data_IF_534228286758
#
_entry.id   IF_534228286758
#
_cell.length_a   1.000
_cell.length_b   1.000
_cell.length_c   1.000
_cell.angle_alpha   90.00
_cell.angle_beta   90.00
_cell.angle_gamma   90.00
#
_symmetry.space_group_name_H-M   'P 1'
#
loop_
_entity.id
_entity.type
_entity.pdbx_description
1 polymer ?
#
# COMPACT_ATOMS: atom_id res chain seq x y z
N UNK A 1 18.67 -1.73 -7.96
CA UNK A 1 18.34 -0.98 -6.86
C UNK A 1 19.82 -0.77 -6.03
N UNK A 2 19.24 0.69 -5.27
CA UNK A 2 20.27 1.14 -4.59
C UNK A 2 19.66 1.82 -3.09
N UNK A 3 20.79 2.36 -2.63
CA UNK A 3 20.25 2.73 -1.05
C UNK A 3 19.75 4.44 -1.02
N UNK A 4 19.05 5.22 -0.35
CA UNK A 4 18.54 6.56 0.34
C UNK A 4 18.25 6.58 1.44
N UNK A 5 19.56 7.52 1.81
CA UNK A 5 18.99 8.50 3.18
C UNK A 5 18.64 9.86 3.22
N UNK A 6 17.70 10.00 3.91
CA UNK A 6 16.77 10.68 4.00
C UNK A 6 17.49 11.90 5.37
N UNK A 7 18.90 12.56 5.01
CA UNK A 7 19.12 13.24 5.84
C UNK A 7 18.95 14.24 6.28
N UNK A 8 19.07 14.53 7.97
CA UNK A 8 18.65 15.53 8.27
C UNK A 8 19.81 16.56 8.69
N UNK A 9 20.43 16.34 9.07
CA UNK A 9 21.95 17.46 8.89
C UNK A 9 22.98 16.19 8.53
N UNK A 10 23.56 16.94 8.27
CA UNK A 10 25.42 16.10 8.00
C UNK A 10 26.31 15.51 9.25
N UNK A 11 26.28 16.38 9.98
CA UNK A 11 26.96 16.52 11.09
C UNK A 11 26.57 15.51 12.42
N UNK A 12 25.59 15.10 12.10
CA UNK A 12 24.90 14.55 13.10
C UNK A 12 24.63 13.16 12.80
N UNK A 13 24.87 12.36 11.62
CA UNK A 13 25.03 11.24 10.87
C UNK A 13 26.11 10.50 10.35
N UNK A 14 27.23 10.80 10.54
CA UNK A 14 28.65 10.21 10.48
C UNK A 14 28.83 8.63 10.16
N UNK A 15 28.26 7.96 11.49
CA UNK A 15 28.22 6.33 10.84
C UNK A 15 27.05 6.14 10.22
N UNK A 16 25.97 6.41 10.03
CA UNK A 16 25.56 6.17 8.80
C UNK A 16 26.44 6.42 7.27
N UNK A 17 26.48 7.69 7.14
CA UNK A 17 27.33 8.23 5.89
C UNK A 17 28.52 7.42 6.01
N UNK A 18 29.22 6.89 6.83
CA UNK A 18 30.41 6.36 6.94
C UNK A 18 30.23 4.39 5.91
N UNK A 19 28.88 4.09 6.99
CA UNK A 19 28.33 2.78 6.61
C UNK A 19 28.32 2.83 4.75
N UNK A 20 27.22 3.93 4.81
CA UNK A 20 27.11 4.14 3.12
C UNK A 20 28.13 3.84 1.58
N UNK A 21 29.23 5.02 2.55
CA UNK A 21 30.37 4.85 1.85
C UNK A 21 31.34 3.14 1.62
N UNK A 22 31.08 2.35 2.94
CA UNK A 22 31.55 1.41 2.77
C UNK A 22 31.45 0.47 2.09
N UNK A 23 29.84 0.57 1.91
CA UNK A 23 28.92 -0.70 1.10
C UNK A 23 29.00 -0.23 -0.21
N UNK A 24 29.09 1.21 -0.49
CA UNK A 24 29.36 1.30 -1.77
C UNK A 24 30.86 1.01 -2.45
N UNK A 25 32.09 1.03 -1.74
CA UNK A 25 33.12 0.84 -2.12
C UNK A 25 33.60 -0.92 -1.99
N UNK A 26 32.93 -1.54 -1.12
CA UNK A 26 33.19 -2.85 -0.40
C UNK A 26 32.36 -3.82 -0.96
N UNK A 27 30.68 -3.50 -1.61
CA UNK A 27 29.83 -4.16 -2.07
C UNK A 27 29.04 -3.56 -3.26
N UNK A 28 29.72 -2.28 -4.37
CA UNK A 28 29.37 -1.98 -4.91
C UNK A 28 27.62 -1.63 -5.05
N UNK A 29 27.25 -1.41 -4.17
CA UNK A 29 26.03 -0.93 -3.88
C UNK A 29 26.02 1.04 -4.08
N UNK A 30 25.03 1.39 -4.64
CA UNK A 30 25.09 2.90 -4.92
C UNK A 30 24.50 3.22 -4.10
N UNK A 31 24.54 4.63 -3.60
CA UNK A 31 23.01 5.87 -2.81
C UNK A 31 23.45 7.12 -3.26
N UNK A 32 21.71 7.44 -2.51
CA UNK A 32 21.99 8.79 -2.52
C UNK A 32 21.29 9.04 -1.16
N UNK A 33 21.64 10.88 -1.07
CA UNK A 33 21.79 11.28 0.24
C UNK A 33 20.10 12.12 -0.19
N UNK A 34 19.09 12.29 0.07
CA UNK A 34 17.98 13.46 -0.07
C UNK A 34 18.05 14.21 1.30
N UNK A 35 18.73 15.60 1.05
CA UNK A 35 18.94 16.83 1.96
C UNK A 35 17.78 17.20 1.82
N UNK A 36 17.41 16.94 3.57
CA UNK A 36 16.39 17.69 4.00
C UNK A 36 16.39 19.14 4.60
N UNK A 37 17.57 19.55 4.83
CA UNK A 37 17.54 20.93 5.30
C UNK A 37 18.06 22.14 4.57
N UNK A 38 17.34 23.32 4.78
CA UNK A 38 18.14 24.45 3.82
C UNK A 38 19.91 24.46 4.04
N UNK A 39 20.07 25.08 2.93
CA UNK A 39 21.54 25.52 3.05
C UNK A 39 22.39 25.95 4.28
N UNK A 40 21.20 26.40 4.56
CA UNK A 40 22.12 27.53 5.84
C UNK A 40 20.89 27.00 7.53
N UNK A 41 20.58 25.86 7.35
CA UNK A 41 19.60 25.66 8.85
C UNK A 41 20.50 24.22 8.91
N UNK A 42 19.90 23.84 10.14
CA UNK A 42 20.60 22.94 11.39
C UNK A 42 19.18 21.99 11.48
N UNK A 43 18.17 22.23 10.79
CA UNK A 43 17.15 21.54 11.14
C UNK A 43 16.19 20.64 9.53
N UNK A 44 15.74 19.65 9.91
CA UNK A 44 14.29 19.36 8.21
C UNK A 44 13.65 20.39 8.37
N UNK A 45 13.61 20.96 6.92
CA UNK A 45 12.60 21.81 6.39
C UNK A 45 10.93 20.51 6.27
N UNK A 46 10.53 20.99 6.93
CA UNK A 46 8.99 19.91 6.62
C UNK A 46 8.15 20.25 5.89
N UNK A 47 8.35 21.26 4.39
CA UNK A 47 8.06 21.30 3.40
C UNK A 47 8.86 20.01 2.48
N UNK A 48 10.02 19.78 2.73
CA UNK A 48 10.95 18.89 2.13
C UNK A 48 10.66 17.78 2.87
N UNK A 49 10.45 17.51 3.90
CA UNK A 49 9.87 16.30 4.42
C UNK A 49 8.51 15.89 3.64
N UNK A 50 7.69 16.63 3.71
CA UNK A 50 6.27 16.36 3.16
C UNK A 50 6.27 16.46 1.82
N UNK A 51 7.50 16.83 0.67
CA UNK A 51 7.38 16.58 -0.44
C UNK A 51 8.14 15.22 -0.74
N UNK A 52 9.08 14.91 -0.36
CA UNK A 52 9.51 13.27 -0.59
C UNK A 52 8.61 12.31 0.01
N UNK A 53 7.89 12.63 1.07
CA UNK A 53 6.70 11.53 1.88
C UNK A 53 5.51 11.56 0.55
N UNK A 54 4.85 12.65 -0.03
CA UNK A 54 3.73 12.95 -1.00
C UNK A 54 4.45 12.01 -2.31
N UNK A 55 6.10 12.54 -2.82
CA UNK A 55 6.46 11.98 -4.54
C UNK A 55 6.53 10.55 -4.24
N UNK A 56 7.28 10.26 -3.06
CA UNK A 56 7.83 8.21 -2.89
C UNK A 56 7.37 7.25 -2.22
N UNK A 57 6.94 8.15 -1.20
CA UNK A 57 6.07 6.89 -0.14
C UNK A 57 4.47 6.71 -0.48
N UNK A 58 4.24 7.98 -0.53
CA UNK A 58 2.41 7.96 -0.81
C UNK A 58 2.43 6.79 -1.64
N UNK A 59 2.35 7.02 -3.07
CA UNK A 59 2.30 6.19 -4.65
C UNK A 59 2.57 4.85 -4.55
N UNK A 60 3.38 4.45 -3.23
CA UNK A 60 3.83 3.08 -3.29
C UNK A 60 2.99 2.37 -1.51
N UNK A 61 2.27 3.52 -0.95
CA UNK A 61 2.11 2.76 0.22
C UNK A 61 1.68 1.49 1.00
N UNK A 62 0.63 1.01 -0.28
CA UNK A 62 0.41 -0.40 0.25
C UNK A 62 1.28 -1.08 0.06
N UNK A 63 1.86 -1.47 -0.72
CA UNK A 63 3.43 -2.18 -0.68
C UNK A 63 4.49 -1.78 0.41
N UNK A 64 4.72 -0.59 0.56
CA UNK A 64 5.27 -0.29 1.93
C UNK A 64 4.98 -0.71 2.88
N UNK A 65 3.55 -0.91 3.33
CA UNK A 65 2.79 -1.55 4.62
C UNK A 65 2.92 -2.70 4.65
N UNK A 66 2.87 -3.83 3.32
CA UNK A 66 3.10 -4.87 3.44
C UNK A 66 4.85 -5.40 3.31
N UNK A 67 5.86 -4.34 3.06
CA UNK A 67 6.53 -4.69 3.64
C UNK A 67 7.18 -4.49 4.96
N UNK A 68 7.01 -3.53 5.58
CA UNK A 68 7.37 -3.29 6.58
C UNK A 68 6.47 -3.01 7.87
N UNK A 69 5.35 -3.95 7.53
CA UNK A 69 4.35 -4.76 8.38
C UNK A 69 3.53 -3.28 9.11
N UNK A 70 3.51 -1.85 8.71
CA UNK A 70 2.89 -0.60 9.16
C UNK A 70 2.69 0.04 8.04
N UNK A 71 1.97 1.22 8.25
CA UNK A 71 1.41 2.43 6.87
C UNK A 71 2.25 2.92 7.20
N UNK A 72 2.71 3.92 6.34
CA UNK A 72 3.78 4.98 6.40
C UNK A 72 3.17 6.04 7.20
N UNK A 73 2.01 6.17 7.15
CA UNK A 73 1.46 7.65 8.08
C UNK A 73 2.00 7.28 9.65
N UNK A 74 1.67 5.79 10.20
CA UNK A 74 2.09 5.75 11.75
C UNK A 74 3.45 5.37 11.70
N UNK A 75 4.38 5.73 10.73
CA UNK A 75 5.66 4.92 10.82
C UNK A 75 6.64 6.85 10.46
N UNK A 76 6.07 7.63 9.53
CA UNK A 76 6.41 8.55 8.91
C UNK A 76 5.54 9.90 9.28
N UNK A 77 4.31 9.84 9.78
CA UNK A 77 3.87 11.09 10.10
C UNK A 77 3.28 11.21 11.84
N UNK A 78 3.53 12.00 12.83
CA UNK A 78 2.77 12.29 13.71
C UNK A 78 1.34 11.95 14.17
N UNK A 79 1.04 11.36 15.31
CA UNK A 79 -0.59 11.14 15.51
C UNK A 79 -1.37 12.25 15.06
N UNK A 80 -0.91 13.45 15.21
CA UNK A 80 -2.24 14.50 14.75
C UNK A 80 -1.68 15.04 13.40
N UNK A 81 -1.03 14.53 12.72
CA UNK A 81 -0.59 14.21 11.18
C UNK A 81 -0.33 15.37 10.87
N UNK A 82 0.58 16.75 11.41
CA UNK A 82 0.83 17.72 11.59
C UNK A 82 2.33 17.86 10.99
N UNK A 83 3.13 17.12 11.47
CA UNK A 83 4.42 16.31 11.09
C UNK A 83 4.76 15.54 10.72
N UNK A 84 5.56 15.75 9.57
CA UNK A 84 6.31 14.64 8.68
C UNK A 84 7.41 14.22 9.55
N UNK A 85 8.39 13.05 9.62
CA UNK A 85 9.30 12.32 9.89
C UNK A 85 10.57 11.63 9.07
N UNK A 86 10.89 11.93 8.00
CA UNK A 86 11.12 10.91 7.64
C UNK A 86 12.99 11.13 7.17
N UNK A 87 13.35 12.47 8.39
CA UNK A 87 14.37 12.92 8.98
C UNK A 87 15.39 11.43 9.12
N UNK A 88 16.11 11.11 8.79
CA UNK A 88 16.63 9.76 9.64
C UNK A 88 16.74 8.39 8.57
N UNK A 89 15.70 8.43 8.16
CA UNK A 89 15.38 6.74 6.85
C UNK A 89 15.86 6.66 5.98
N UNK A 90 16.26 5.43 6.35
CA UNK A 90 17.14 4.68 4.95
C UNK A 90 16.09 3.68 4.66
N UNK A 91 16.15 4.21 2.82
CA UNK A 91 15.19 3.07 1.84
C UNK A 91 16.19 2.46 1.26
N UNK A 92 15.07 1.59 0.03
CA UNK A 92 15.45 0.91 -0.60
C UNK A 92 14.77 1.49 -2.17
N UNK A 93 15.64 1.93 -3.24
CA UNK A 93 15.16 2.70 -4.56
C UNK A 93 15.65 1.31 -5.80
N UNK A 94 14.72 1.35 -6.08
CA UNK A 94 14.72 0.56 -7.69
C UNK A 94 13.53 1.38 -8.76
N UNK A 95 13.93 1.39 -9.75
CA UNK A 95 13.51 2.04 -11.03
C UNK A 95 12.71 3.50 -10.48
N UNK A 96 14.01 3.90 -9.49
CA UNK A 96 13.41 5.39 -9.29
C UNK A 96 12.37 5.46 -7.77
N UNK A 97 11.59 4.25 -7.66
CA UNK A 97 10.47 3.80 -6.76
C UNK A 97 10.94 3.69 -5.51
N UNK A 98 10.76 4.28 -4.00
CA UNK A 98 10.56 3.58 -3.14
C UNK A 98 10.20 2.00 -2.70
N UNK A 99 10.94 1.20 -2.70
CA UNK A 99 10.52 -0.04 -2.68
C UNK A 99 10.61 -0.83 -1.15
N UNK A 100 11.26 -0.13 -0.29
CA UNK A 100 11.02 -0.70 0.80
C UNK A 100 11.59 0.71 1.91
N UNK A 101 11.90 1.09 3.37
CA UNK A 101 12.43 1.61 4.27
C UNK A 101 12.51 0.90 5.43
N UNK A 102 13.48 1.06 6.09
CA UNK A 102 13.90 0.50 7.84
C UNK A 102 12.70 0.79 8.63
N UNK A 103 11.99 0.11 9.27
CA UNK A 103 10.87 0.50 10.09
C UNK A 103 10.65 0.01 11.63
N UNK A 104 10.35 0.82 12.71
CA UNK A 104 10.70 -0.15 13.89
C UNK A 104 9.39 -0.87 13.80
N UNK A 105 8.56 -0.89 13.19
CA UNK A 105 7.27 -1.95 13.00
C UNK A 105 7.99 -3.40 12.31
N UNK A 106 9.21 -3.45 11.28
CA UNK A 106 9.47 -4.33 10.46
C UNK A 106 9.37 -5.99 11.23
N UNK A 107 8.98 -6.53 10.73
CA UNK A 107 8.67 -7.88 11.05
C UNK A 107 9.74 -8.85 11.39
N UNK A 108 11.06 -7.95 10.56
CA UNK A 108 12.31 -8.91 10.48
C UNK A 108 13.18 -7.83 11.42
N UNK A 109 12.85 -6.85 12.43
CA UNK A 109 13.15 -5.77 13.03
C UNK A 109 14.38 -6.33 13.98
N UNK A 110 13.99 -7.69 14.34
CA UNK A 110 15.14 -8.66 15.50
C UNK A 110 16.02 -8.76 14.20
N UNK A 111 16.66 -9.46 13.52
CA UNK A 111 17.73 -9.28 12.68
C UNK A 111 18.64 -8.72 12.61
N UNK A 112 17.72 -7.37 12.18
CA UNK A 112 18.79 -5.86 12.44
C UNK A 112 19.37 -6.05 13.98
N UNK A 113 18.79 -6.08 14.54
CA UNK A 113 19.04 -5.48 16.14
C UNK A 113 20.23 -6.54 16.70
N UNK A 114 20.27 -7.85 15.83
CA UNK A 114 21.92 -8.89 16.29
C UNK A 114 23.03 -7.92 15.43
N UNK A 115 22.78 -6.96 14.31
CA UNK A 115 23.87 -6.31 13.94
C UNK A 115 24.23 -4.68 14.55
N UNK A 116 23.11 -4.19 15.25
CA UNK A 116 23.24 -3.06 16.06
C UNK A 116 22.01 -2.73 17.05
N UNK A 117 22.09 -1.88 17.78
CA UNK A 117 21.12 -1.26 19.06
C UNK A 117 20.07 -0.65 18.32
N UNK A 118 20.24 0.16 17.42
CA UNK A 118 19.84 1.23 16.53
C UNK A 118 19.92 -0.12 15.50
N UNK A 119 18.44 0.22 15.09
CA UNK A 119 17.35 -0.59 13.72
C UNK A 119 18.69 -0.25 12.48
N UNK A 120 19.20 1.17 11.98
CA UNK A 120 18.89 1.40 10.66
C UNK A 120 20.70 1.66 10.74
N UNK A 121 21.39 1.29 11.72
CA UNK A 121 22.75 0.93 11.40
C UNK A 121 22.76 -0.53 11.31
N UNK A 122 21.86 -1.33 12.15
CA UNK A 122 21.90 -2.52 12.28
C UNK A 122 21.42 -3.10 10.33
N UNK A 123 20.22 -2.75 9.87
CA UNK A 123 20.12 -2.73 8.91
C UNK A 123 21.48 -2.57 7.61
N UNK A 124 22.46 -1.29 7.93
CA UNK A 124 23.41 -1.09 7.01
C UNK A 124 24.78 -1.93 7.52
N UNK A 125 24.93 -2.65 8.54
CA UNK A 125 25.87 -3.26 8.53
C UNK A 125 25.74 -4.85 8.14
N UNK A 126 24.18 -5.25 8.21
CA UNK A 126 23.87 -5.89 7.51
C UNK A 126 24.04 -5.83 6.15
N UNK A 127 24.05 -4.97 5.16
CA UNK A 127 23.95 -4.57 4.01
C UNK A 127 25.35 -4.70 4.12
N UNK A 128 26.22 -4.19 4.54
CA UNK A 128 27.83 -4.00 4.67
C UNK A 128 28.39 -5.64 4.37
N UNK A 129 27.54 -6.60 5.09
CA UNK A 129 28.22 -7.76 5.72
C UNK A 129 27.55 -8.86 4.37
N UNK A 130 26.43 -8.99 4.27
CA UNK A 130 25.98 -9.90 2.87
C UNK A 130 25.73 -9.14 1.44
N UNK A 131 25.84 -7.67 1.37
CA UNK A 131 25.54 -7.10 0.53
C UNK A 131 24.31 -7.06 -0.34
N UNK A 132 23.89 -7.08 -1.65
CA UNK A 132 23.00 -7.25 -2.57
C UNK A 132 21.58 -8.22 -2.31
N UNK A 133 22.23 -9.49 -1.20
CA UNK A 133 21.45 -10.56 -0.79
C UNK A 133 20.26 -9.95 0.05
N UNK A 134 21.23 -9.41 1.32
CA UNK A 134 20.45 -8.79 1.82
C UNK A 134 19.13 -7.86 1.48
N UNK A 135 19.53 -6.36 0.37
CA UNK A 135 18.55 -6.28 0.16
C UNK A 135 17.48 -6.56 -0.57
N UNK A 136 17.89 -8.09 -1.09
CA UNK A 136 17.07 -8.69 -1.85
C UNK A 136 15.94 -9.36 -0.92
N UNK A 137 16.46 -9.47 -0.04
CA UNK A 137 16.01 -10.49 1.38
C UNK A 137 14.63 -9.08 1.75
N UNK A 138 15.12 -7.76 1.91
CA UNK A 138 13.83 -7.25 2.23
C UNK A 138 13.18 -6.38 0.90
N UNK A 139 13.34 -6.60 -0.48
CA UNK A 139 12.61 -6.50 -0.99
C UNK A 139 11.62 -7.70 -1.42
N UNK A 140 12.23 -8.81 -1.60
CA UNK A 140 11.11 -10.13 -1.17
C UNK A 140 10.16 -9.93 -0.13
N UNK A 141 8.79 -9.93 -0.81
CA UNK A 141 7.69 -9.91 -0.05
C UNK A 141 7.73 -10.49 1.44
N UNK A 142 7.97 -9.86 2.51
CA UNK A 142 7.65 -10.42 3.57
C UNK A 142 6.54 -10.93 3.63
N UNK A 143 6.12 -12.42 3.64
CA UNK A 143 4.81 -13.15 3.88
C UNK A 143 3.46 -12.23 5.12
N UNK A 144 3.82 -11.26 4.99
CA UNK A 144 2.18 -10.73 5.26
C UNK A 144 1.39 -11.89 4.06
N UNK A 145 0.99 -13.03 5.10
CA UNK A 145 -0.16 -13.76 4.40
C UNK A 145 -0.63 -12.55 3.77
N UNK A 146 -1.11 -12.86 2.20
CA UNK A 146 -2.41 -12.34 2.02
C UNK A 146 -3.62 -12.61 2.15
N UNK A 147 -4.06 -11.54 2.55
CA UNK A 147 -5.03 -11.92 3.10
C UNK A 147 -5.91 -12.99 2.65
N UNK A 148 -7.23 -13.78 3.16
CA UNK A 148 -7.82 -14.83 2.91
C UNK A 148 -8.79 -14.19 1.92
N UNK A 149 -9.31 -12.94 1.48
CA UNK A 149 -10.12 -12.21 0.51
C UNK A 149 -9.06 -11.76 -0.38
N UNK A 150 -7.49 -11.11 -0.55
CA UNK A 150 -6.67 -11.46 -1.36
C UNK A 150 -6.22 -12.75 -2.24
N UNK A 151 -6.36 -13.90 -2.00
CA UNK A 151 -5.68 -15.31 -2.05
C UNK A 151 -6.71 -16.06 -2.57
N UNK A 152 -8.11 -15.49 -2.00
CA UNK A 152 -9.21 -15.80 -2.97
C UNK A 152 -9.70 -15.13 -4.49
N UNK A 153 -9.61 -13.38 -4.92
CA UNK A 153 -9.53 -13.29 -5.64
C UNK A 153 -8.31 -13.75 -6.39
N UNK A 154 -7.15 -13.99 -6.19
CA UNK A 154 -5.99 -14.33 -7.24
C UNK A 154 -6.72 -15.60 -7.55
N UNK A 155 -6.97 -16.92 -6.92
CA UNK A 155 -7.41 -18.06 -7.33
C UNK A 155 -8.79 -17.74 -8.42
N UNK A 156 -9.55 -16.70 -7.99
CA UNK A 156 -11.03 -16.40 -9.09
C UNK A 156 -10.33 -16.01 -10.20
N UNK A 157 -9.34 -15.40 -10.37
CA UNK A 157 -8.41 -14.61 -11.76
C UNK A 157 -7.87 -16.19 -12.22
N UNK A 158 -7.14 -16.33 -11.72
CA UNK A 158 -6.29 -17.68 -12.09
C UNK A 158 -7.39 -19.05 -12.88
N UNK A 159 -8.17 -18.96 -12.39
CA UNK A 159 -9.48 -19.89 -12.80
C UNK A 159 -9.91 -19.46 -14.11
N UNK A 160 -9.87 -18.69 -14.44
CA UNK A 160 -10.46 -18.11 -15.82
C UNK A 160 -11.90 -18.22 -16.46
N UNK A 161 -12.72 -18.01 -14.86
CA UNK A 161 -14.45 -18.36 -15.01
C UNK A 161 -14.41 -17.14 -15.89
N UNK A 162 -14.13 -15.87 -15.33
CA UNK A 162 -14.56 -14.45 -15.70
C UNK A 162 -13.09 -14.02 -16.58
N UNK A 163 -13.55 -13.90 -17.88
CA UNK A 163 -12.59 -12.98 -19.10
C UNK A 163 -12.45 -11.90 -18.95
N UNK A 164 -11.34 -10.77 -19.42
CA UNK A 164 -11.11 -10.29 -19.40
C UNK A 164 -9.75 -9.16 -18.52
N UNK A 165 -9.38 -8.00 -18.38
CA UNK A 165 -7.90 -7.64 -17.96
C UNK A 165 -8.88 -7.22 -16.91
N UNK A 166 -8.05 -7.52 -15.39
CA UNK A 166 -8.31 -7.33 -13.84
C UNK A 166 -7.17 -6.40 -13.13
N UNK A 167 -8.35 -5.76 -12.93
CA UNK A 167 -7.17 -4.87 -11.87
C UNK A 167 -7.52 -4.80 -10.22
N UNK A 168 -7.05 -4.73 -9.40
CA UNK A 168 -6.99 -5.37 -7.96
C UNK A 168 -7.21 -3.69 -6.96
N UNK A 169 -7.72 -4.23 -6.12
CA UNK A 169 -7.68 -2.49 -5.24
C UNK A 169 -7.97 -1.66 -6.01
N UNK A 170 -8.58 -1.28 -6.61
CA UNK A 170 -9.16 -0.01 -7.29
C UNK A 170 -9.68 0.94 -6.27
N UNK A 171 -9.43 2.36 -7.31
CA UNK A 171 -9.97 3.64 -6.01
C UNK A 171 -10.85 3.78 -7.01
N UNK A 172 -12.34 4.46 -6.28
CA UNK A 172 -13.66 4.56 -6.64
C UNK A 172 -14.65 5.94 -5.20
N UNK A 173 -15.48 6.36 -6.31
CA UNK A 173 -15.91 7.61 -5.13
C UNK A 173 -15.40 8.95 -5.01
N UNK A 174 -14.28 9.05 -6.29
CA UNK A 174 -13.52 10.18 -5.73
C UNK A 174 -14.49 11.53 -5.90
N UNK A 175 -15.81 12.00 -6.79
CA UNK A 175 -16.41 12.70 -7.25
C UNK A 175 -17.44 13.18 -5.97
N UNK A 176 -18.06 12.50 -5.24
CA UNK A 176 -18.82 12.53 -3.95
C UNK A 176 -18.28 12.94 -2.95
N UNK A 177 -16.98 12.73 -2.70
CA UNK A 177 -16.54 12.42 -1.27
C UNK A 177 -16.25 13.79 -0.86
N UNK A 178 -15.59 14.58 -1.46
CA UNK A 178 -16.10 16.32 -0.83
C UNK A 178 -17.34 16.82 0.36
N UNK A 179 -18.39 16.07 -0.24
CA UNK A 179 -19.45 16.80 0.81
C UNK A 179 -19.77 15.63 1.95
N UNK A 180 -19.53 14.33 1.65
CA UNK A 180 -19.66 13.44 2.80
C UNK A 180 -18.81 13.81 3.81
N UNK A 181 -17.11 13.87 4.08
CA UNK A 181 -16.58 14.19 4.55
C UNK A 181 -16.61 15.30 6.11
N UNK A 182 -17.64 16.04 5.53
CA UNK A 182 -17.96 17.22 6.84
C UNK A 182 -19.47 16.78 7.53
N UNK A 183 -20.23 15.53 7.05
CA UNK A 183 -20.68 14.75 7.89
C UNK A 183 -20.99 13.55 8.40
N UNK A 184 -20.00 12.93 8.21
CA UNK A 184 -19.94 11.45 8.35
C UNK A 184 -19.17 11.63 10.10
N UNK A 185 -19.88 10.61 10.91
CA UNK A 185 -19.10 10.47 12.28
C UNK A 185 -18.26 9.08 12.34
N UNK A 186 -18.21 8.39 10.83
CA UNK A 186 -17.72 6.99 10.96
C UNK A 186 -16.48 7.31 9.88
N UNK A 187 -15.35 7.16 10.16
CA UNK A 187 -14.21 6.94 9.27
C UNK A 187 -13.83 5.79 8.44
N UNK A 188 -14.46 4.80 9.29
CA UNK A 188 -13.95 3.33 8.97
C UNK A 188 -14.46 2.72 7.58
N UNK A 189 -14.68 2.66 6.76
CA UNK A 189 -15.32 3.14 5.04
C UNK A 189 -14.27 4.02 4.26
N UNK A 190 -13.63 4.83 4.84
CA UNK A 190 -12.69 5.70 4.00
C UNK A 190 -11.50 5.70 3.71
N UNK A 191 -10.66 6.05 3.08
CA UNK A 191 -9.84 6.02 2.92
C UNK A 191 -8.93 7.78 2.64
N UNK A 192 -8.36 8.00 3.11
CA UNK A 192 -7.98 9.66 3.10
C UNK A 192 -6.46 9.64 2.22
N UNK A 193 -6.92 10.27 0.88
CA UNK A 193 -6.30 10.29 -0.38
C UNK A 193 -5.37 11.73 -0.42
N UNK A 194 -4.21 12.51 -0.41
CA UNK A 194 -3.91 13.20 -0.69
C UNK A 194 -3.16 13.45 -2.16
N UNK A 195 -3.47 14.03 -2.88
CA UNK A 195 -2.92 14.64 -3.99
C UNK A 195 -2.68 15.88 -3.64
N UNK A 196 -1.52 15.89 -4.29
CA UNK A 196 -0.60 17.39 -3.83
C UNK A 196 -1.05 19.37 -4.34
N UNK A 197 -1.85 19.69 -3.44
CA UNK A 197 -2.46 20.72 -3.78
C UNK A 197 -4.02 21.00 -3.81
N UNK A 198 -4.30 19.73 -3.71
CA UNK A 198 -5.94 19.92 -3.59
C UNK A 198 -6.71 19.20 -2.13
N UNK A 199 -7.61 19.53 -1.89
CA UNK A 199 -8.21 18.90 -0.43
C UNK A 199 -8.48 17.49 -0.40
N UNK A 200 -8.24 17.30 0.94
CA UNK A 200 -8.14 15.80 1.36
C UNK A 200 -9.31 15.29 0.93
N UNK A 201 -9.51 14.27 -0.48
CA UNK A 201 -10.53 13.53 -1.20
C UNK A 201 -11.03 11.91 -0.62
N UNK A 202 -11.89 11.40 0.08
CA UNK A 202 -12.01 9.98 0.48
C UNK A 202 -12.28 9.41 -0.82
N UNK A 203 -11.91 8.03 -0.43
CA UNK A 203 -12.05 7.08 -1.63
C UNK A 203 -12.67 5.45 -0.74
N UNK A 204 -13.22 5.23 -1.56
CA UNK A 204 -13.28 3.48 -1.38
C UNK A 204 -12.43 2.83 -2.25
N UNK A 205 -12.07 1.63 -1.95
CA UNK A 205 -11.48 0.34 -2.22
C UNK A 205 -12.63 -0.77 -3.01
N UNK A 206 -12.31 -1.13 -4.17
CA UNK A 206 -12.69 -1.64 -5.03
C UNK A 206 -12.04 -3.43 -4.76
N UNK A 207 -12.47 -4.34 -4.13
CA UNK A 207 -10.71 -5.23 -4.56
C UNK A 207 -10.80 -6.01 -5.47
N UNK A 208 -11.59 -5.96 -6.46
CA UNK A 208 -10.96 -6.29 -7.89
C UNK A 208 -12.31 -5.95 -9.01
N UNK A 209 -11.93 -5.32 -10.34
CA UNK A 209 -12.38 -4.76 -11.18
C UNK A 209 -12.41 -6.15 -12.58
N UNK A 210 -13.02 -6.37 -13.04
CA UNK A 210 -12.21 -7.13 -14.43
C UNK A 210 -13.25 -6.51 -15.70
N UNK A 211 -12.85 -5.77 -16.60
CA UNK A 211 -12.77 -5.21 -18.42
C UNK A 211 -13.01 -6.42 -18.40
N UNK A 212 -14.42 -6.72 -18.59
CA UNK A 212 -14.83 -7.85 -19.93
C UNK A 212 -15.37 -7.14 -21.49
N UNK A 213 -15.43 -8.22 -22.07
CA UNK A 213 -15.81 -7.49 -23.43
C UNK A 213 -17.27 -7.06 -23.79
N UNK A 214 -18.48 -7.34 -22.66
CA UNK A 214 -19.77 -6.77 -22.59
C UNK A 214 -20.20 -5.58 -21.07
N UNK A 215 -19.16 -5.78 -20.47
CA UNK A 215 -19.26 -5.18 -18.77
C UNK A 215 -18.50 -5.69 -18.36
N UNK A 216 -18.05 -4.13 -17.90
CA UNK A 216 -17.29 -4.61 -16.54
C UNK A 216 -17.70 -4.30 -14.98
N UNK A 217 -16.97 -5.79 -14.62
CA UNK A 217 -17.54 -6.10 -13.53
C UNK A 217 -16.77 -5.68 -12.22
N UNK A 218 -17.97 -5.56 -11.22
CA UNK A 218 -16.96 -4.74 -10.14
C UNK A 218 -17.47 -5.72 -8.81
N UNK A 219 -15.79 -6.17 -8.76
CA UNK A 219 -15.79 -7.51 -8.16
C UNK A 219 -15.46 -7.50 -5.97
N UNK A 220 -16.59 -7.72 -4.97
CA UNK A 220 -15.79 -7.92 -3.49
C UNK A 220 -16.10 -9.22 -3.60
N UNK A 221 -15.05 -9.31 -2.51
CA UNK A 221 -14.52 -11.17 -2.13
C UNK A 221 -14.48 -10.57 -0.37
N UNK A 222 -15.10 -12.07 -0.04
CA UNK A 222 -15.41 -12.64 1.73
C UNK A 222 -15.45 -14.27 1.40
N UNK A 223 -14.87 -14.65 2.61
CA UNK A 223 -14.42 -15.77 2.71
C UNK A 223 -16.22 -16.58 2.91
N UNK A 224 -16.83 -15.78 3.84
CA UNK A 224 -18.02 -16.02 3.87
C UNK A 224 -19.29 -15.35 3.07
N UNK A 225 -20.06 -16.08 2.38
CA UNK A 225 -21.29 -14.54 1.88
C UNK A 225 -22.09 -14.44 2.98
N UNK A 226 -22.32 -12.79 3.14
CA UNK A 226 -23.01 -12.48 4.15
C UNK A 226 -23.61 -10.91 4.34
N UNK A 227 -24.30 -10.58 4.95
CA UNK A 227 -25.42 -9.12 4.77
C UNK A 227 -23.85 -7.60 3.96
N UNK A 228 -22.47 -8.01 4.55
CA UNK A 228 -21.29 -6.83 5.02
C UNK A 228 -21.44 -6.69 3.11
N UNK A 229 -20.98 -7.91 2.61
CA UNK A 229 -20.09 -7.92 1.25
C UNK A 229 -21.28 -7.57 0.20
N UNK A 230 -22.66 -8.02 0.22
CA UNK A 230 -23.67 -7.34 -0.24
C UNK A 230 -23.82 -5.80 -0.14
N UNK A 231 -23.49 -5.31 0.80
CA UNK A 231 -23.79 -3.96 1.10
C UNK A 231 -22.56 -3.35 0.13
N UNK A 232 -22.01 -4.29 0.69
CA UNK A 232 -20.49 -3.45 -0.26
C UNK A 232 -19.91 -3.20 -1.47
N UNK A 233 -20.53 -4.49 -2.30
CA UNK A 233 -20.42 -4.19 -3.79
C UNK A 233 -21.77 -3.70 -4.19
N UNK A 234 -22.50 -3.84 -3.39
CA UNK A 234 -23.69 -2.24 -3.98
C UNK A 234 -22.88 -0.77 -3.91
N UNK A 235 -22.44 -0.40 -3.07
CA UNK A 235 -21.97 1.02 -2.89
C UNK A 235 -20.35 0.83 -3.82
N UNK A 236 -19.70 -0.34 -3.80
CA UNK A 236 -18.71 -0.26 -4.60
C UNK A 236 -19.24 0.23 -6.25
N UNK A 237 -20.43 -0.92 -6.68
CA UNK A 237 -20.60 -0.60 -8.21
C UNK A 237 -21.39 0.75 -8.88
N UNK A 238 -21.73 1.36 -7.52
CA UNK A 238 -22.50 2.93 -7.75
C UNK A 238 -21.58 3.58 -7.63
N UNK A 239 -20.33 3.60 -6.59
CA UNK A 239 -19.33 5.12 -6.48
C UNK A 239 -18.19 4.52 -7.79
N UNK A 240 -18.40 3.36 -8.74
CA UNK A 240 -17.75 3.20 -9.50
C UNK A 240 -18.45 3.72 -11.06
N UNK A 241 -19.90 3.54 -11.29
CA UNK A 241 -20.47 4.02 -12.15
C UNK A 241 -20.83 5.79 -12.48
N UNK A 242 -20.16 5.94 -11.11
CA UNK A 242 -19.87 7.54 -10.51
C UNK A 242 -18.83 8.56 -11.83
N UNK A 243 -17.58 7.72 -11.04
CA UNK A 243 -16.36 8.01 -11.50
C UNK A 243 -16.35 7.57 -13.25
N UNK A 244 -16.91 6.32 -13.79
CA UNK A 244 -16.96 5.46 -15.04
C UNK A 244 -18.23 5.64 -15.65
N UNK A 245 -18.99 7.18 -16.26
CA UNK A 245 -20.35 7.08 -16.33
C UNK A 245 -20.62 6.26 -17.70
N UNK A 246 -19.22 6.01 -18.59
CA UNK A 246 -19.45 5.80 -19.89
C UNK A 246 -19.47 3.63 -19.87
N UNK A 247 -19.38 3.14 -18.61
CA UNK A 247 -19.32 1.91 -18.46
C UNK A 247 -20.37 1.53 -17.97
N UNK A 248 -20.97 0.17 -18.68
CA UNK A 248 -21.91 -0.83 -18.59
C UNK A 248 -21.03 -1.55 -17.10
N UNK A 249 -22.18 -1.99 -16.25
CA UNK A 249 -21.67 -3.05 -15.33
C UNK A 249 -22.44 -3.78 -14.24
N UNK A 250 -21.40 -4.89 -14.00
CA UNK A 250 -21.99 -5.81 -13.51
C UNK A 250 -21.66 -6.33 -11.97
N UNK A 251 -22.47 -6.47 -11.05
CA UNK A 251 -22.11 -7.09 -9.79
C UNK A 251 -21.18 -8.32 -9.34
N UNK A 252 -20.58 -8.78 -8.30
CA UNK A 252 -19.84 -10.02 -8.48
C UNK A 252 -19.88 -10.30 -6.96
N UNK A 253 -19.61 -11.14 -6.47
CA UNK A 253 -19.36 -11.15 -5.18
C UNK A 253 -18.14 -12.65 -5.25
N UNK A 254 -17.03 -13.30 -4.78
CA UNK A 254 -16.41 -13.91 -4.63
C UNK A 254 -16.13 -14.59 -3.11
N UNK A 255 -16.98 -15.66 -2.97
CA UNK A 255 -16.46 -16.63 -1.74
C UNK A 255 -16.09 -17.48 -1.28
N UNK A 256 -15.69 -18.04 -0.24
CA UNK A 256 -15.42 -19.68 -0.25
C UNK A 256 -16.45 -20.39 0.31
N UNK A 257 -17.35 -19.25 1.14
CA UNK A 257 -18.78 -20.19 1.41
C UNK A 257 -19.82 -19.45 0.76
N UNK A 258 -20.89 -20.30 0.29
CA UNK A 258 -21.86 -20.12 -0.40
C UNK A 258 -23.27 -19.79 1.12
N UNK A 259 -24.23 -19.42 0.81
CA UNK A 259 -25.33 -19.21 1.79
C UNK A 259 -27.04 -18.84 0.77
N UNK A 260 -27.18 -20.48 0.52
CA UNK A 260 -28.80 -20.38 -0.59
C UNK A 260 -29.63 -18.72 0.14
N UNK A 261 -30.26 -18.29 0.78
CA UNK A 261 -30.83 -17.23 1.50
C UNK A 261 -30.23 -16.02 0.84
N UNK A 262 -29.39 -15.84 1.05
CA UNK A 262 -28.24 -14.73 0.69
C UNK A 262 -27.90 -14.57 -0.98
N UNK A 263 -27.92 -16.24 -1.80
CA UNK A 263 -27.71 -16.13 -2.90
C UNK A 263 -29.25 -15.86 -3.75
N UNK A 264 -29.98 -16.55 -3.09
CA UNK A 264 -31.71 -16.17 -3.42
C UNK A 264 -30.93 -14.25 -3.53
N UNK A 265 -31.18 -13.98 -2.35
CA UNK A 265 -31.40 -12.26 -2.36
C UNK A 265 -30.49 -11.73 -3.20
N UNK A 266 -28.68 -12.03 -4.13
CA UNK A 266 -28.24 -11.52 -4.56
C UNK A 266 -28.58 -11.49 -5.99
N UNK A 267 -29.11 -12.45 -6.19
CA UNK A 267 -29.73 -12.70 -7.52
C UNK A 267 -30.87 -11.83 -7.88
N UNK A 268 -31.84 -11.87 -6.70
CA UNK A 268 -32.90 -10.55 -6.95
C UNK A 268 -32.46 -8.80 -6.83
N UNK A 269 -31.14 -8.75 -6.37
CA UNK A 269 -30.14 -7.58 -5.99
C UNK A 269 -29.60 -7.65 -7.88
N UNK A 270 -29.60 -8.73 -8.74
CA UNK A 270 -28.65 -8.45 -10.18
C UNK A 270 -27.28 -8.42 -9.59
N UNK A 271 -26.67 -9.50 -8.60
CA UNK A 271 -25.26 -9.66 -7.97
C UNK A 271 -25.23 -11.40 -8.20
N UNK A 272 -23.73 -11.34 -9.06
CA UNK A 272 -23.47 -13.16 -9.67
C UNK A 272 -22.81 -12.99 -8.49
N UNK A 273 -22.92 -14.43 -7.93
CA UNK A 273 -22.16 -15.15 -6.63
C UNK A 273 -21.47 -15.79 -7.20
N UNK A 274 -20.03 -16.32 -6.80
CA UNK A 274 -19.01 -16.98 -7.71
C UNK A 274 -18.64 -18.18 -6.45
N UNK A 275 -18.44 -19.03 -6.15
CA UNK A 275 -18.11 -19.92 -4.67
C UNK A 275 -17.42 -20.81 -5.63
N UNK A 276 -16.18 -20.50 -4.30
CA UNK A 276 -14.92 -21.71 -4.47
C UNK A 276 -15.68 -23.39 -4.07
N UNK A 277 -15.73 -24.14 -5.02
CA UNK A 277 -15.38 -25.73 -4.92
C UNK A 277 -16.92 -26.10 -5.31
N UNK A 278 -17.92 -25.53 -5.38
CA UNK A 278 -19.29 -26.20 -5.93
C UNK A 278 -19.74 -26.02 -7.23
N UNK A 279 -18.46 -26.12 -7.97
CA UNK A 279 -18.63 -26.51 -9.73
C UNK A 279 -18.96 -24.92 -9.80
N UNK A 280 -18.04 -24.25 -9.30
CA UNK A 280 -17.66 -22.56 -9.83
C UNK A 280 -16.11 -22.79 -9.08
N UNK A 281 -15.10 -22.19 -9.81
CA UNK A 281 -13.36 -21.86 -9.85
C UNK A 281 -12.74 -22.81 -8.46
#
# INVERSE_FOLDING_TARGET
MQLRYYAPHPSRHKDVLNLLKKIKEERGIQYQIANLTSEEGNFPLEEKEKRHYEKEFIPQASDLKRQTGSGIRKVLRSKSGGHYHLAGTIAIVENARVKYFVSPFDPRKREMLEYDKDIRLGFLKMVLDEGKEALRRFLKEPALEKTEEERLIHRFIDSGILKGEFEVEVRVGKRRMKYAAEKAHSTDLFVEGEESGEEPYYYRRVDAICDGEEATWVLEAKKDLNNQVIGQVLVSDFLYREDFPEKETKKGIICQFGNDVLEECCQELGITVFVEGEGAF
#
